data_IF_990766732792
#
_entry.id   IF_990766732792
#
_cell.length_a   1.000
_cell.length_b   1.000
_cell.length_c   1.000
_cell.angle_alpha   90.00
_cell.angle_beta   90.00
_cell.angle_gamma   90.00
#
_symmetry.space_group_name_H-M   'P 1'
#
loop_
_entity.id
_entity.type
_entity.pdbx_description
1 polymer ?
#
# COMPACT_ATOMS: atom_id res chain seq x y z
N UNK A 1 3.54 10.99 15.28
CA UNK A 1 3.13 9.98 14.33
C UNK A 1 3.18 10.37 12.49
N UNK A 2 4.08 9.71 12.13
CA UNK A 2 3.88 9.81 10.58
C UNK A 2 2.17 9.24 9.72
N UNK A 3 1.56 10.30 9.03
CA UNK A 3 0.21 10.28 8.24
C UNK A 3 0.17 9.91 6.60
N UNK A 4 1.30 10.38 5.89
CA UNK A 4 1.45 9.99 4.93
C UNK A 4 3.05 9.71 4.14
N UNK A 5 2.45 8.48 3.10
CA UNK A 5 3.61 8.38 2.60
C UNK A 5 4.91 8.97 2.34
N UNK A 6 4.65 10.25 1.58
CA UNK A 6 5.73 11.27 1.36
C UNK A 6 6.64 11.93 2.97
N UNK A 7 6.11 11.86 3.94
CA UNK A 7 6.86 12.35 5.08
C UNK A 7 7.16 11.65 5.61
N UNK A 8 7.54 10.30 5.35
CA UNK A 8 7.81 9.32 5.99
C UNK A 8 9.26 8.63 4.49
N UNK A 9 9.53 9.43 3.41
CA UNK A 9 10.00 9.55 2.81
C UNK A 9 11.49 9.99 2.03
N UNK A 10 10.70 11.44 3.22
CA UNK A 10 11.94 12.73 3.09
C UNK A 10 13.32 12.76 3.67
N UNK A 11 13.13 12.01 4.98
CA UNK A 11 14.31 11.91 5.34
C UNK A 11 15.41 10.88 4.60
N UNK A 12 14.96 9.72 3.87
CA UNK A 12 15.35 9.17 2.80
C UNK A 12 16.00 10.13 1.92
N UNK A 13 15.03 11.01 0.98
CA UNK A 13 15.71 11.88 0.52
C UNK A 13 16.66 13.01 0.59
N UNK A 14 16.76 13.10 1.90
CA UNK A 14 17.85 14.18 2.63
C UNK A 14 18.35 13.73 3.07
N UNK A 15 18.59 12.19 2.56
CA UNK A 15 19.81 11.18 2.79
C UNK A 15 20.33 11.14 4.69
N UNK A 16 19.37 11.38 5.33
CA UNK A 16 18.88 10.97 6.56
C UNK A 16 18.80 9.47 7.29
N UNK A 17 18.68 9.00 6.37
CA UNK A 17 18.34 7.11 7.02
C UNK A 17 17.94 6.51 5.59
N UNK A 18 16.76 5.15 6.37
CA UNK A 18 16.19 4.37 5.59
C UNK A 18 14.76 4.55 5.92
N UNK A 19 13.81 4.36 5.03
CA UNK A 19 12.29 4.08 5.84
C UNK A 19 11.93 2.80 5.28
N UNK A 20 10.64 2.47 5.87
CA UNK A 20 10.12 1.27 5.58
C UNK A 20 8.32 1.35 5.18
N UNK A 21 8.22 1.25 3.99
CA UNK A 21 6.79 1.64 3.65
C UNK A 21 6.49 0.97 2.64
N UNK A 22 4.83 0.39 2.69
CA UNK A 22 4.22 -0.01 1.46
C UNK A 22 4.50 0.18 0.02
N UNK A 23 4.81 -0.68 -0.70
CA UNK A 23 5.69 0.03 -2.20
C UNK A 23 4.22 0.82 -2.65
N UNK A 24 2.67 0.29 -2.83
CA UNK A 24 1.78 1.78 -3.23
C UNK A 24 2.04 2.59 -2.09
N UNK A 25 2.55 3.44 -1.42
CA UNK A 25 3.02 4.63 -1.28
C UNK A 25 4.43 5.14 -1.57
N UNK A 26 4.88 4.89 -2.51
CA UNK A 26 6.35 4.89 -3.48
C UNK A 26 5.82 5.31 -4.59
N UNK A 27 5.51 6.91 -4.92
CA UNK A 27 4.97 7.55 -6.18
C UNK A 27 5.87 6.48 -7.23
N UNK A 28 5.82 6.38 -8.50
CA UNK A 28 6.46 5.56 -9.54
C UNK A 28 7.57 6.61 -10.06
N UNK A 29 7.88 7.89 -9.81
CA UNK A 29 8.55 8.60 -10.63
C UNK A 29 9.45 8.95 -9.56
N UNK A 30 9.57 8.24 -8.51
CA UNK A 30 10.81 8.18 -7.52
C UNK A 30 11.44 6.99 -6.91
N UNK A 31 10.76 5.88 -7.98
CA UNK A 31 11.43 4.99 -7.46
C UNK A 31 12.97 4.83 -8.33
N UNK A 32 13.47 5.49 -9.07
CA UNK A 32 14.65 6.01 -9.83
C UNK A 32 15.47 6.54 -8.74
N UNK A 33 14.77 7.02 -8.32
CA UNK A 33 16.33 8.34 -6.74
C UNK A 33 16.35 7.18 -5.82
N UNK A 34 15.49 5.88 -5.69
CA UNK A 34 16.23 5.54 -4.50
C UNK A 34 15.97 3.75 -4.51
N UNK A 35 17.21 3.55 -3.79
CA UNK A 35 17.11 2.05 -3.49
C UNK A 35 16.10 1.24 -2.90
N UNK A 36 15.29 0.21 -3.46
CA UNK A 36 14.11 -0.42 -2.70
C UNK A 36 15.13 -1.80 -2.60
N UNK A 37 14.20 -2.04 -1.03
CA UNK A 37 14.87 -3.48 -0.59
C UNK A 37 13.55 -4.11 -0.93
N UNK A 38 13.21 -5.15 -0.78
CA UNK A 38 12.12 -5.63 -0.57
C UNK A 38 11.52 -6.70 0.62
N UNK A 39 10.54 -6.95 0.89
CA UNK A 39 10.13 -7.48 2.17
C UNK A 39 9.27 -8.08 1.87
N UNK A 40 9.85 -9.82 1.86
CA UNK A 40 8.28 -10.55 2.07
C UNK A 40 8.25 -11.08 3.11
N UNK A 41 8.71 -10.93 4.57
CA UNK A 41 8.34 -11.62 5.84
C UNK A 41 6.53 -11.48 5.80
N UNK A 42 5.79 -12.55 6.65
CA UNK A 42 4.67 -12.58 7.07
C UNK A 42 4.21 -11.02 7.91
N UNK A 43 4.81 -10.52 8.16
CA UNK A 43 4.70 -9.06 9.38
C UNK A 43 4.17 -7.77 7.74
N UNK A 44 5.27 -8.28 6.99
CA UNK A 44 5.11 -6.98 6.13
C UNK A 44 3.60 -7.39 5.06
N UNK A 45 3.15 -8.08 5.15
CA UNK A 45 1.92 -8.32 3.90
C UNK A 45 0.98 -7.32 4.84
N UNK A 46 0.79 -6.68 3.46
CA UNK A 46 -0.49 -5.28 3.95
C UNK A 46 -1.30 -5.08 2.86
N UNK A 47 -2.65 -5.85 3.34
CA UNK A 47 -3.85 -6.23 2.19
C UNK A 47 -4.43 -4.69 2.18
N UNK A 48 -4.44 -4.43 0.63
CA UNK A 48 -5.85 -3.30 0.70
C UNK A 48 -6.85 -4.10 0.18
N UNK A 49 -7.90 -3.53 1.42
CA UNK A 49 -9.27 -4.04 1.45
C UNK A 49 -10.12 -2.53 0.57
N UNK A 50 -10.53 -3.26 -0.67
CA UNK A 50 -11.59 -2.31 -1.17
C UNK A 50 -13.50 -2.67 -0.99
N UNK A 51 -13.91 -2.28 -0.20
CA UNK A 51 -15.36 -1.98 0.45
C UNK A 51 -16.13 -1.29 -0.03
N UNK A 52 -17.55 -1.55 -0.44
CA UNK A 52 -18.39 -0.34 -0.58
C UNK A 52 -19.25 -0.17 1.04
N UNK A 53 -19.38 1.49 0.72
CA UNK A 53 -19.77 2.04 1.81
C UNK A 53 -21.10 1.12 2.87
N UNK A 54 -20.74 1.08 4.05
CA UNK A 54 -22.11 -0.36 4.77
C UNK A 54 -23.55 0.46 4.65
N UNK A 55 -24.24 -0.91 3.78
CA UNK A 55 -25.62 -0.50 3.79
C UNK A 55 -25.64 -0.27 2.09
N UNK A 56 -24.51 0.06 1.28
CA UNK A 56 -24.71 0.40 -0.16
C UNK A 56 -24.60 -0.90 -0.62
N UNK A 57 -26.25 -1.51 -1.17
CA UNK A 57 -25.82 -2.75 -2.54
C UNK A 57 -24.97 -2.06 -3.69
N UNK A 58 -24.04 -2.45 -4.07
CA UNK A 58 -23.07 -2.67 -5.04
C UNK A 58 -23.65 -2.48 -6.36
N UNK A 59 -23.48 -1.52 -7.21
CA UNK A 59 -24.46 -1.47 -8.42
C UNK A 59 -23.68 -2.43 -9.42
N UNK A 60 -24.00 -2.23 -10.79
CA UNK A 60 -23.35 -3.31 -11.50
C UNK A 60 -21.77 -2.72 -12.14
N UNK A 61 -21.51 -1.67 -11.84
CA UNK A 61 -20.07 -1.22 -11.85
C UNK A 61 -19.11 -1.44 -10.72
N UNK A 62 -19.71 -2.25 -9.81
CA UNK A 62 -19.03 -2.44 -8.73
C UNK A 62 -18.74 -4.16 -8.64
N UNK A 63 -19.45 -4.96 -9.00
CA UNK A 63 -19.90 -6.14 -9.00
C UNK A 63 -18.79 -6.55 -9.64
N UNK A 64 -17.87 -5.79 -10.72
CA UNK A 64 -16.33 -6.92 -11.07
C UNK A 64 -15.52 -7.44 -10.24
N UNK A 65 -15.29 -7.25 -9.23
CA UNK A 65 -14.35 -7.12 -8.18
C UNK A 65 -14.34 -8.72 -7.07
N UNK A 66 -15.59 -9.06 -7.05
CA UNK A 66 -16.35 -10.09 -6.08
C UNK A 66 -15.87 -11.57 -6.36
N UNK A 67 -14.94 -11.96 -7.11
CA UNK A 67 -14.85 -13.53 -7.62
C UNK A 67 -13.59 -14.39 -6.81
N UNK A 68 -13.10 -13.50 -5.47
CA UNK A 68 -12.15 -13.73 -4.82
C UNK A 68 -12.32 -13.77 -3.39
N UNK A 69 -13.23 -14.75 -3.04
CA UNK A 69 -12.70 -14.92 -1.71
C UNK A 69 -11.19 -15.29 -1.14
N UNK A 70 -11.43 -14.62 0.33
CA UNK A 70 -9.65 -15.00 1.03
C UNK A 70 -10.60 -16.51 1.63
N UNK A 71 -9.32 -17.50 1.27
CA UNK A 71 -9.32 -18.90 1.64
C UNK A 71 -9.06 -18.82 2.97
N UNK A 72 -9.57 -18.94 4.23
CA UNK A 72 -8.73 -19.26 5.30
C UNK A 72 -7.84 -19.15 4.96
N UNK A 73 -6.44 -19.58 5.96
CA UNK A 73 -5.06 -19.57 6.37
C UNK A 73 -5.17 -19.12 7.44
#
# INVERSE_FOLDING_TARGET
MVRSGGVATSPVQAGLGMTIQPECLIYRDRLGEVAVVRRDEPWAKRPILITPAQGRVPGRAADGAASGSPASA
#
